data_IF_980676120890
#
_entry.id   IF_980676120890
#
_cell.length_a   1.000
_cell.length_b   1.000
_cell.length_c   1.000
_cell.angle_alpha   90.00
_cell.angle_beta   90.00
_cell.angle_gamma   90.00
#
_symmetry.space_group_name_H-M   'P 1'
#
loop_
_entity.id
_entity.type
_entity.pdbx_description
1 polymer ?
#
# COMPACT_ATOMS: atom_id res chain seq x y z
N UNK A 1 -1.51 -0.22 4.50
CA UNK A 1 -2.07 0.01 2.88
C UNK A 1 -3.00 1.04 2.80
N UNK A 2 -1.69 2.43 2.57
CA UNK A 2 -2.52 3.69 2.35
C UNK A 2 -1.65 4.36 1.12
N UNK A 3 -2.31 4.25 0.20
CA UNK A 3 -1.79 5.58 -0.91
C UNK A 3 -1.81 6.95 -0.29
N UNK A 4 -0.72 7.10 0.04
CA UNK A 4 -0.29 8.67 0.83
C UNK A 4 -0.18 9.32 -0.67
N UNK A 5 -1.62 9.95 -0.84
CA UNK A 5 -1.51 10.91 -2.33
C UNK A 5 -1.44 12.57 -0.94
N UNK A 6 -0.17 12.78 -1.30
CA UNK A 6 0.03 14.25 -0.76
C UNK A 6 0.00 14.90 -1.80
N UNK A 7 -1.74 15.48 -1.37
CA UNK A 7 -1.56 16.56 -2.70
C UNK A 7 -1.58 18.20 -2.24
N UNK A 8 -0.46 18.40 -2.64
CA UNK A 8 0.29 19.70 -2.40
C UNK A 8 -0.82 20.66 -3.67
N UNK A 9 -1.31 21.22 -3.06
CA UNK A 9 -2.70 21.81 -3.54
C UNK A 9 -2.38 23.36 -4.37
N UNK A 10 -2.58 23.12 -5.33
CA UNK A 10 -2.57 24.63 -5.69
C UNK A 10 -4.14 25.44 -5.81
N UNK A 11 -3.87 26.15 -4.40
CA UNK A 11 -4.67 27.35 -3.89
C UNK A 11 -5.58 28.48 -4.95
N UNK A 12 -6.33 27.89 -5.78
CA UNK A 12 -7.03 29.14 -6.64
C UNK A 12 -7.56 30.10 -5.61
N UNK A 13 -7.86 31.61 -5.83
CA UNK A 13 -8.38 32.22 -4.85
C UNK A 13 -9.98 31.92 -5.10
N UNK A 14 -10.34 31.72 -3.58
CA UNK A 14 -11.53 32.04 -2.97
C UNK A 14 -11.33 33.65 -2.36
N UNK A 15 -12.67 34.62 -3.07
CA UNK A 15 -13.04 36.03 -2.75
C UNK A 15 -14.41 35.66 -2.04
N UNK A 16 -14.02 35.83 -0.71
CA UNK A 16 -14.82 36.52 0.13
C UNK A 16 -16.45 35.37 0.30
N UNK A 17 -16.73 35.21 1.11
CA UNK A 17 -17.16 35.00 2.24
C UNK A 17 -17.44 35.24 3.92
N UNK A 18 -16.71 36.23 4.28
CA UNK A 18 -16.42 36.01 5.88
C UNK A 18 -17.63 35.35 6.77
N UNK A 19 -17.62 34.55 7.69
CA UNK A 19 -18.12 34.75 8.95
C UNK A 19 -18.08 33.54 9.87
N UNK A 20 -17.42 33.91 10.69
CA UNK A 20 -16.75 33.21 12.02
C UNK A 20 -15.82 32.30 12.14
N UNK A 21 -14.79 33.30 12.38
CA UNK A 21 -13.55 32.81 13.23
C UNK A 21 -13.64 33.67 14.79
N UNK A 22 -13.59 33.17 16.01
CA UNK A 22 -13.27 33.35 17.50
C UNK A 22 -13.68 32.52 18.23
N UNK A 23 -12.99 31.33 18.98
CA UNK A 23 -11.91 32.17 19.51
C UNK A 23 -11.28 30.80 20.10
N UNK A 24 -9.66 31.03 20.10
CA UNK A 24 -9.09 30.02 20.47
C UNK A 24 -9.45 29.64 21.98
N UNK A 25 -9.42 28.40 22.60
CA UNK A 25 -9.06 28.27 23.86
C UNK A 25 -8.45 26.50 23.75
N UNK A 26 -7.22 26.34 24.77
CA UNK A 26 -6.68 25.19 24.79
C UNK A 26 -7.78 24.09 25.95
N UNK A 27 -7.49 22.99 25.09
CA UNK A 27 -7.95 21.53 25.50
C UNK A 27 -6.96 20.71 25.91
N UNK A 28 -6.86 20.51 27.21
CA UNK A 28 -6.19 19.07 27.39
C UNK A 28 -6.33 17.78 26.99
N UNK A 29 -5.63 16.63 26.91
CA UNK A 29 -6.01 15.58 26.12
C UNK A 29 -7.02 14.89 26.86
N UNK A 30 -8.13 14.69 26.47
CA UNK A 30 -9.21 13.64 27.13
C UNK A 30 -8.98 12.54 26.28
N UNK A 31 -8.80 11.43 27.45
CA UNK A 31 -8.75 10.00 26.94
C UNK A 31 -10.19 10.02 26.70
N UNK A 32 -10.29 9.58 25.19
CA UNK A 32 -10.71 9.18 24.09
C UNK A 32 -11.51 7.69 24.35
N UNK A 33 -12.75 7.77 25.02
CA UNK A 33 -13.40 6.52 25.48
C UNK A 33 -14.58 6.26 24.47
N UNK A 34 -14.20 6.17 23.16
CA UNK A 34 -15.09 5.40 22.33
C UNK A 34 -13.85 4.22 21.52
N UNK A 35 -14.00 3.50 22.64
CA UNK A 35 -13.78 1.79 21.89
C UNK A 35 -15.17 1.02 21.86
N UNK A 36 -15.70 0.57 21.17
CA UNK A 36 -16.60 0.21 20.60
C UNK A 36 -17.30 -0.14 19.59
N UNK A 37 -17.24 0.34 18.49
CA UNK A 37 -17.73 0.84 17.04
C UNK A 37 -16.52 0.16 16.19
N UNK A 38 -16.40 -1.33 16.43
CA UNK A 38 -15.73 -1.59 15.10
C UNK A 38 -17.08 -2.35 14.36
N UNK A 39 -16.57 -1.69 13.54
CA UNK A 39 -16.92 -1.86 11.85
C UNK A 39 -17.96 -3.31 11.50
N UNK A 40 -19.30 -2.87 11.06
CA UNK A 40 -20.47 -3.87 10.29
C UNK A 40 -19.29 -4.85 9.55
N UNK A 41 -19.08 -6.04 9.47
CA UNK A 41 -18.90 -6.83 8.11
C UNK A 41 -19.34 -6.55 6.96
N UNK A 42 -18.36 -6.08 6.00
CA UNK A 42 -18.44 -6.03 4.45
C UNK A 42 -19.83 -6.84 4.39
N UNK A 43 -20.95 -6.11 4.18
CA UNK A 43 -22.30 -6.77 3.68
C UNK A 43 -22.57 -6.56 2.33
N UNK A 44 -22.17 -7.27 1.42
CA UNK A 44 -22.59 -7.02 0.21
C UNK A 44 -23.95 -7.14 -0.27
N UNK A 45 -24.50 -6.10 -0.71
CA UNK A 45 -25.89 -5.90 -1.11
C UNK A 45 -26.79 -7.21 -1.60
N UNK A 46 -27.53 -7.43 -1.30
CA UNK A 46 -28.73 -8.30 -2.14
C UNK A 46 -28.31 -9.75 -2.42
N UNK A 47 -27.90 -11.21 -1.17
CA UNK A 47 -27.49 -11.89 -1.65
C UNK A 47 -26.16 -12.10 -2.52
N UNK A 48 -25.62 -11.17 -2.66
CA UNK A 48 -23.88 -11.38 -3.74
C UNK A 48 -23.01 -12.10 -1.99
N UNK A 49 -22.46 -12.87 -2.93
CA UNK A 49 -21.84 -13.87 -2.80
C UNK A 49 -20.44 -13.83 -3.06
N UNK A 50 -19.21 -13.07 -1.83
CA UNK A 50 -18.20 -13.04 -3.18
C UNK A 50 -17.92 -13.55 -4.38
N UNK A 51 -18.14 -15.05 -4.10
CA UNK A 51 -17.99 -16.30 -5.58
C UNK A 51 -18.35 -14.80 -7.02
N UNK A 52 -19.47 -14.32 -6.57
CA UNK A 52 -19.90 -13.40 -7.92
C UNK A 52 -19.28 -12.27 -8.16
N UNK A 53 -18.76 -11.53 -7.38
CA UNK A 53 -17.64 -10.22 -7.51
C UNK A 53 -17.05 -10.85 -8.54
N UNK A 54 -17.12 -9.83 -9.70
CA UNK A 54 -16.03 -10.19 -10.83
C UNK A 54 -15.10 -8.66 -10.47
N UNK A 55 -13.97 -9.22 -10.35
CA UNK A 55 -12.83 -8.19 -9.67
C UNK A 55 -11.77 -7.64 -11.03
N UNK A 56 -12.30 -5.70 -11.08
CA UNK A 56 -11.28 -5.01 -11.74
C UNK A 56 -10.40 -4.58 -11.25
N UNK A 57 -8.89 -4.78 -11.11
CA UNK A 57 -8.01 -4.21 -10.31
C UNK A 57 -7.68 -2.51 -10.91
N UNK A 58 -7.87 -2.23 -12.37
CA UNK A 58 -7.83 -1.25 -12.79
C UNK A 58 -9.00 -0.15 -12.10
N UNK A 59 -10.54 -0.30 -11.63
CA UNK A 59 -11.32 0.19 -10.89
C UNK A 59 -10.74 1.19 -9.89
N UNK A 60 -9.46 0.66 -9.23
CA UNK A 60 -8.57 1.51 -8.14
C UNK A 60 -8.25 2.81 -9.11
N UNK A 61 -7.49 3.15 -10.13
CA UNK A 61 -7.16 4.84 -10.55
C UNK A 61 -8.30 5.26 -10.99
N UNK A 62 -9.81 4.82 -11.44
CA UNK A 62 -11.23 4.84 -11.67
C UNK A 62 -11.45 5.56 -10.72
N UNK A 63 -11.33 4.90 -9.61
CA UNK A 63 -12.07 5.67 -7.97
C UNK A 63 -10.66 6.63 -7.48
N UNK A 64 -9.85 6.74 -7.73
CA UNK A 64 -8.75 7.58 -7.61
C UNK A 64 -8.93 9.05 -8.20
N UNK A 65 -8.97 8.57 -9.64
CA UNK A 65 -9.47 9.85 -10.74
C UNK A 65 -11.27 10.51 -10.06
N UNK A 66 -12.16 9.52 -9.86
CA UNK A 66 -13.51 10.63 -9.47
C UNK A 66 -13.08 11.01 -8.05
N UNK A 67 -12.63 10.62 -7.12
CA UNK A 67 -12.17 11.12 -6.19
C UNK A 67 -11.97 12.61 -6.44
N UNK A 68 -10.59 12.77 -7.26
CA UNK A 68 -9.61 14.06 -7.86
C UNK A 68 -10.81 14.79 -8.15
N UNK A 69 -11.73 14.34 -8.94
CA UNK A 69 -13.10 15.18 -9.98
C UNK A 69 -14.09 15.74 -8.50
N UNK A 70 -14.64 14.93 -7.64
CA UNK A 70 -15.79 15.22 -6.18
C UNK A 70 -14.51 16.27 -5.65
N UNK A 71 -13.13 16.61 -6.15
CA UNK A 71 -12.86 17.67 -5.18
C UNK A 71 -12.26 18.74 -5.61
N UNK A 72 -12.43 18.66 -7.02
CA UNK A 72 -12.38 19.70 -8.19
C UNK A 72 -10.67 20.04 -8.27
N UNK A 73 -10.19 18.94 -8.53
CA UNK A 73 -8.46 18.63 -8.71
C UNK A 73 -7.97 18.00 -10.12
N UNK A 74 -8.36 19.06 -10.65
CA UNK A 74 -7.61 18.92 -12.35
C UNK A 74 -6.42 17.74 -12.12
N UNK A 75 -5.10 18.34 -11.64
CA UNK A 75 -4.03 17.40 -11.56
C UNK A 75 -3.23 17.27 -10.15
N UNK A 76 -2.78 16.33 -9.89
CA UNK A 76 -2.07 16.41 -8.69
C UNK A 76 -0.37 16.49 -8.88
N UNK A 77 0.79 17.32 -7.99
CA UNK A 77 1.50 17.61 -8.18
C UNK A 77 2.10 16.15 -8.26
N UNK A 78 1.66 15.10 -7.36
CA UNK A 78 2.31 14.03 -7.60
C UNK A 78 1.47 12.52 -6.85
N UNK A 79 1.79 11.51 -7.39
CA UNK A 79 0.77 10.32 -6.94
C UNK A 79 2.18 9.49 -6.31
N UNK A 80 1.97 9.32 -4.93
CA UNK A 80 2.86 8.22 -4.41
C UNK A 80 2.13 6.97 -3.66
N UNK A 81 2.97 6.04 -4.24
CA UNK A 81 2.60 4.69 -3.67
C UNK A 81 3.11 3.45 -3.34
N UNK A 82 3.28 2.51 -2.33
CA UNK A 82 4.31 1.57 -2.35
C UNK A 82 3.70 0.11 -2.06
N UNK A 83 3.96 -0.63 -2.27
CA UNK A 83 3.15 -2.30 -2.39
C UNK A 83 2.30 -2.20 -3.12
N UNK A 84 1.04 -2.60 -2.74
CA UNK A 84 -0.46 -2.38 -3.55
C UNK A 84 -0.30 -1.24 -4.09
N UNK A 85 -0.74 0.03 -2.87
CA UNK A 85 -0.68 1.41 -2.83
C UNK A 85 0.26 1.95 -4.83
N UNK A 86 1.97 1.16 -5.07
CA UNK A 86 2.19 1.47 -6.20
C UNK A 86 1.71 0.90 -7.05
N UNK A 87 1.45 -0.18 -6.95
CA UNK A 87 0.16 -0.43 -8.25
C UNK A 87 -0.65 0.10 -8.77
N UNK A 88 -1.40 0.39 -7.68
CA UNK A 88 -2.40 1.43 -7.61
C UNK A 88 -1.96 2.89 -8.13
N UNK A 89 -0.88 3.38 -7.66
CA UNK A 89 0.12 4.59 -8.17
C UNK A 89 0.20 4.50 -10.01
N UNK A 90 0.84 3.29 -9.99
CA UNK A 90 1.03 2.82 -11.44
C UNK A 90 -0.15 2.82 -12.71
N UNK A 91 -1.16 2.18 -11.76
CA UNK A 91 -2.40 2.07 -12.98
C UNK A 91 -3.11 3.60 -12.73
N UNK A 92 -2.96 4.70 -11.83
CA UNK A 92 -3.41 5.60 -11.99
C UNK A 92 -2.20 6.46 -13.17
N UNK A 93 -1.20 6.22 -13.29
CA UNK A 93 -0.36 7.37 -14.23
C UNK A 93 -0.47 6.79 -15.50
N UNK A 94 -0.59 5.15 -15.82
CA UNK A 94 -1.12 4.81 -17.24
C UNK A 94 -2.50 5.12 -18.04
N UNK A 95 -3.37 5.20 -17.13
CA UNK A 95 -4.57 5.73 -17.07
C UNK A 95 -5.10 7.07 -17.12
N UNK A 96 -4.32 8.07 -16.32
CA UNK A 96 -4.60 9.23 -16.18
C UNK A 96 -3.19 9.63 -16.64
N UNK A 97 -2.63 9.86 -17.68
CA UNK A 97 -1.64 10.73 -17.64
C UNK A 97 -0.96 11.61 -17.29
N UNK A 98 -2.26 12.85 -17.36
CA UNK A 98 -2.54 14.11 -17.52
C UNK A 98 -2.78 14.89 -16.05
N UNK A 99 -3.18 13.76 -15.13
CA UNK A 99 -3.87 14.01 -14.18
C UNK A 99 -2.50 14.03 -13.03
N UNK A 100 -1.52 13.99 -13.30
CA UNK A 100 -0.49 14.06 -12.53
C UNK A 100 0.98 14.84 -12.94
N UNK A 101 1.58 14.98 -12.57
CA UNK A 101 3.43 15.35 -12.89
C UNK A 101 4.53 14.62 -12.58
N UNK A 102 3.91 13.87 -11.16
CA UNK A 102 5.12 13.07 -10.56
C UNK A 102 4.75 12.06 -10.29
N UNK A 103 5.21 10.72 -10.64
CA UNK A 103 4.79 9.28 -9.64
C UNK A 103 5.99 8.54 -9.09
N UNK A 104 5.63 7.99 -7.70
CA UNK A 104 6.48 7.76 -7.29
C UNK A 104 6.31 6.27 -6.38
N UNK A 105 6.81 5.17 -7.00
CA UNK A 105 6.43 4.31 -6.68
C UNK A 105 7.32 3.28 -6.15
N UNK A 106 7.04 2.84 -4.92
CA UNK A 106 8.21 1.84 -3.48
C UNK A 106 7.93 0.40 -3.69
N UNK A 107 8.28 -0.97 -3.95
CA UNK A 107 8.93 -1.93 -3.88
C UNK A 107 7.06 -2.69 -4.44
N UNK A 108 6.97 -2.20 -5.75
CA UNK A 108 5.49 -2.77 -6.28
C UNK A 108 6.33 -3.06 -7.59
N UNK A 109 5.25 -3.47 -8.43
CA UNK A 109 5.60 -4.41 -10.12
C UNK A 109 4.57 -3.69 -10.92
N UNK A 110 4.90 -3.88 -11.93
CA UNK A 110 4.03 -3.68 -13.18
C UNK A 110 3.15 -4.65 -13.78
N UNK A 111 3.45 -5.67 -13.11
CA UNK A 111 3.01 -6.97 -13.80
C UNK A 111 3.38 -8.34 -12.47
N UNK A 112 2.08 -8.44 -11.83
CA UNK A 112 2.38 -9.44 -11.00
C UNK A 112 2.46 -11.08 -11.30
N UNK A 113 3.70 -11.38 -10.54
CA UNK A 113 4.57 -12.86 -11.21
C UNK A 113 3.92 -13.85 -10.41
N UNK A 114 4.00 -14.94 -10.91
CA UNK A 114 3.20 -16.47 -10.22
C UNK A 114 4.03 -16.44 -8.90
N UNK A 115 5.30 -16.60 -8.50
CA UNK A 115 5.64 -16.47 -7.30
C UNK A 115 5.06 -15.98 -6.27
N UNK A 116 4.76 -14.54 -6.41
CA UNK A 116 3.50 -13.68 -5.64
C UNK A 116 2.46 -14.16 -5.30
N UNK A 117 1.57 -14.66 -6.84
CA UNK A 117 0.63 -15.49 -6.78
C UNK A 117 0.40 -16.51 -6.05
N UNK A 118 1.43 -17.56 -6.11
CA UNK A 118 1.45 -18.86 -5.19
C UNK A 118 1.54 -18.44 -3.65
N UNK A 119 1.92 -17.31 -2.74
CA UNK A 119 1.84 -16.83 -1.88
C UNK A 119 1.19 -16.35 -1.11
N UNK A 120 -0.08 -15.64 -2.43
CA UNK A 120 -1.01 -15.15 -2.03
C UNK A 120 -2.54 -15.98 -2.19
N UNK A 121 -1.81 -16.46 -2.56
CA UNK A 121 -3.25 -18.15 -2.83
C UNK A 121 -3.50 -19.14 -1.77
N UNK A 122 -2.20 -19.20 -0.86
CA UNK A 122 -1.91 -20.13 0.22
C UNK A 122 -2.43 -19.36 1.63
N UNK A 123 -2.16 -17.91 1.57
CA UNK A 123 -3.10 -16.64 2.50
C UNK A 123 -4.26 -16.87 1.99
N UNK A 124 -5.31 -16.65 0.77
CA UNK A 124 -6.62 -16.98 0.75
C UNK A 124 -7.13 -18.42 1.16
N UNK A 125 -6.07 -19.62 0.47
CA UNK A 125 -6.85 -20.82 0.93
C UNK A 125 -6.80 -20.99 2.52
N UNK A 126 -5.84 -20.39 3.28
CA UNK A 126 -6.22 -20.70 4.42
C UNK A 126 -7.50 -19.81 5.21
N UNK A 127 -7.73 -18.69 4.70
CA UNK A 127 -9.23 -18.02 5.12
C UNK A 127 -10.35 -19.35 4.58
N UNK A 128 -10.16 -19.14 3.42
CA UNK A 128 -11.65 -19.90 2.60
C UNK A 128 -11.47 -21.27 3.54
N UNK A 129 -10.53 -22.23 3.89
CA UNK A 129 -10.92 -23.30 4.61
C UNK A 129 -10.87 -23.32 5.94
N UNK A 130 -11.07 -21.95 6.36
CA UNK A 130 -11.70 -21.95 7.55
C UNK A 130 -13.55 -22.32 8.03
N UNK A 131 -13.63 -23.16 8.59
CA UNK A 131 -15.28 -23.29 8.88
C UNK A 131 -15.68 -22.18 9.38
N UNK A 132 -15.16 -21.50 10.01
CA UNK A 132 -15.90 -20.34 10.96
C UNK A 132 -16.18 -19.18 9.83
N UNK A 133 -15.83 -19.24 8.36
CA UNK A 133 -15.35 -18.00 7.37
C UNK A 133 -16.89 -18.33 6.89
N UNK A 134 -17.69 -19.69 7.08
CA UNK A 134 -18.56 -19.74 6.00
C UNK A 134 -19.32 -19.28 5.27
N UNK A 135 -18.65 -19.15 4.18
CA UNK A 135 -18.50 -18.48 2.83
C UNK A 135 -18.76 -17.00 2.62
N UNK A 136 -18.43 -16.51 3.39
CA UNK A 136 -18.27 -15.07 3.50
C UNK A 136 -18.97 -14.23 4.27
N UNK A 137 -19.83 -15.45 5.06
CA UNK A 137 -21.42 -14.75 6.33
C UNK A 137 -20.71 -15.60 8.03
N UNK A 138 -19.48 -15.28 7.79
CA UNK A 138 -19.01 -15.15 9.69
C UNK A 138 -19.85 -14.42 10.21
N UNK A 139 -19.59 -14.54 11.64
CA UNK A 139 -19.50 -13.84 12.81
C UNK A 139 -19.29 -12.86 13.03
N UNK A 140 -20.27 -11.68 12.77
CA UNK A 140 -19.33 -10.29 12.89
C UNK A 140 -18.37 -10.20 14.41
N UNK A 141 -17.48 -9.54 14.16
CA UNK A 141 -16.24 -9.92 15.78
C UNK A 141 -15.70 -11.09 15.68
N UNK A 142 -15.86 -12.05 15.12
CA UNK A 142 -15.12 -13.49 15.39
C UNK A 142 -13.62 -13.03 14.20
N UNK A 143 -12.16 -13.56 14.90
CA UNK A 143 -11.17 -14.13 14.74
C UNK A 143 -11.69 -15.12 14.05
N UNK A 144 -11.21 -15.16 12.60
CA UNK A 144 -10.49 -16.56 11.87
C UNK A 144 -9.25 -16.68 12.56
N UNK A 145 -9.28 -18.37 12.47
CA UNK A 145 -7.74 -19.18 12.33
C UNK A 145 -7.11 -18.52 11.11
N UNK A 146 -7.99 -19.09 9.76
CA UNK A 146 -7.51 -18.73 8.24
C UNK A 146 -6.59 -17.29 7.98
N UNK A 147 -7.74 -16.08 9.02
CA UNK A 147 -7.13 -14.91 8.64
C UNK A 147 -5.57 -15.02 9.81
N UNK A 148 -5.72 -15.46 10.63
CA UNK A 148 -4.29 -15.46 11.32
C UNK A 148 -3.22 -16.10 10.72
N UNK A 149 -3.37 -17.30 10.25
CA UNK A 149 -2.12 -18.46 9.38
C UNK A 149 -1.88 -16.73 8.18
N UNK A 150 -2.75 -16.81 7.44
CA UNK A 150 -2.66 -15.76 6.33
C UNK A 150 -1.20 -14.43 6.74
N UNK A 151 -2.28 -14.31 7.79
CA UNK A 151 -1.12 -12.62 8.60
C UNK A 151 0.03 -13.41 8.63
N UNK A 152 0.44 -14.32 9.25
CA UNK A 152 1.86 -14.92 10.05
C UNK A 152 2.60 -15.45 8.59
N UNK A 153 1.92 -16.28 7.62
CA UNK A 153 2.82 -16.05 6.40
C UNK A 153 2.89 -14.71 5.63
N UNK A 154 2.38 -14.04 5.75
CA UNK A 154 2.85 -12.38 5.18
C UNK A 154 3.75 -11.88 5.66
N UNK A 155 3.52 -11.96 7.15
CA UNK A 155 4.53 -11.43 8.28
C UNK A 155 6.06 -12.17 8.02
N UNK A 156 6.11 -13.45 7.85
CA UNK A 156 6.96 -14.43 7.38
C UNK A 156 8.06 -13.97 6.09
N UNK A 157 6.88 -13.50 4.85
CA UNK A 157 7.55 -12.86 3.73
C UNK A 157 7.32 -11.25 3.44
N UNK A 158 7.43 -10.30 4.40
CA UNK A 158 7.31 -9.15 4.72
C UNK A 158 9.07 -8.47 4.88
N UNK A 159 9.52 -9.55 5.61
CA UNK A 159 10.84 -9.44 6.30
C UNK A 159 11.40 -10.18 6.02
N UNK A 160 13.30 -9.74 5.82
CA UNK A 160 14.14 -10.69 5.80
C UNK A 160 14.51 -11.61 7.28
N UNK A 161 14.96 -12.78 6.45
CA UNK A 161 15.82 -13.68 7.18
C UNK A 161 16.49 -12.97 8.72
N UNK A 162 17.13 -12.22 7.94
CA UNK A 162 18.38 -11.48 8.91
C UNK A 162 17.29 -10.61 9.91
N UNK A 163 16.02 -10.15 9.96
CA UNK A 163 15.65 -9.40 10.49
C UNK A 163 15.32 -10.46 12.07
N UNK A 164 14.61 -11.19 11.06
CA UNK A 164 13.99 -12.57 12.49
C UNK A 164 14.90 -12.97 13.39
N UNK A 165 16.76 -12.91 12.94
CA UNK A 165 17.62 -13.91 13.41
C UNK A 165 18.71 -12.93 14.70
N UNK A 166 17.79 -11.74 13.85
CA UNK A 166 18.45 -10.60 14.97
C UNK A 166 17.53 -10.00 15.99
N UNK A 167 16.49 -10.34 15.58
CA UNK A 167 15.34 -10.16 16.65
C UNK A 167 15.02 -11.19 17.70
N UNK A 168 14.72 -11.96 17.32
CA UNK A 168 14.75 -13.54 18.32
C UNK A 168 16.00 -14.21 18.34
N UNK A 169 16.14 -15.03 19.84
CA UNK A 169 17.39 -15.66 19.95
C UNK A 169 16.45 -17.63 19.48
N UNK A 170 17.47 -18.59 19.14
CA UNK A 170 16.96 -19.68 19.43
C UNK A 170 17.18 -19.84 20.68
N UNK A 171 15.50 -19.71 21.42
CA UNK A 171 15.73 -19.98 23.18
C UNK A 171 14.53 -20.39 23.41
N UNK A 172 14.30 -22.32 23.55
CA UNK A 172 12.98 -22.22 23.82
C UNK A 172 12.43 -22.03 25.13
N UNK A 173 12.20 -21.19 25.64
CA UNK A 173 10.95 -20.75 26.86
C UNK A 173 10.37 -21.62 27.13
N UNK A 174 9.26 -22.09 26.03
CA UNK A 174 8.02 -22.75 26.84
C UNK A 174 8.35 -24.16 26.40
N UNK A 175 6.65 -25.25 27.00
CA UNK A 175 6.90 -26.37 26.83
C UNK A 175 7.33 -27.10 25.71
N UNK A 176 8.11 -28.05 25.64
CA UNK A 176 8.33 -28.38 24.33
C UNK A 176 7.23 -29.79 23.53
N UNK A 177 6.24 -29.62 23.80
CA UNK A 177 5.53 -30.42 23.09
C UNK A 177 4.98 -29.91 21.78
N UNK A 178 4.60 -30.50 20.37
CA UNK A 178 4.21 -30.18 19.42
C UNK A 178 3.58 -29.19 19.18
N UNK A 179 2.02 -28.63 20.09
CA UNK A 179 0.73 -28.21 20.16
C UNK A 179 1.29 -26.62 20.86
N UNK A 180 2.43 -26.68 21.29
CA UNK A 180 2.87 -25.39 22.31
C UNK A 180 4.05 -24.70 21.82
N UNK A 181 3.58 -23.16 22.33
CA UNK A 181 3.95 -22.31 21.76
C UNK A 181 5.54 -22.36 22.42
N UNK A 182 6.33 -23.05 22.03
CA UNK A 182 8.07 -22.86 22.42
C UNK A 182 8.91 -21.50 22.60
N UNK A 183 8.91 -21.03 21.37
CA UNK A 183 9.49 -19.85 21.34
C UNK A 183 9.11 -18.44 21.17
N UNK A 184 9.81 -17.67 21.81
CA UNK A 184 9.13 -16.08 21.42
C UNK A 184 8.81 -15.73 19.89
N UNK A 185 9.48 -15.96 19.19
CA UNK A 185 8.81 -15.89 17.96
C UNK A 185 8.00 -16.25 17.23
N UNK A 186 7.15 -17.59 17.98
CA UNK A 186 5.77 -18.27 17.56
C UNK A 186 4.72 -17.09 18.52
N UNK A 187 4.84 -16.78 19.72
CA UNK A 187 4.25 -15.74 20.61
C UNK A 187 3.97 -14.69 19.77
N UNK A 188 4.86 -14.32 19.28
CA UNK A 188 5.55 -12.87 18.44
C UNK A 188 4.33 -12.70 16.87
N UNK A 189 4.23 -13.78 16.01
CA UNK A 189 3.32 -14.23 15.36
C UNK A 189 2.24 -14.30 15.40
N UNK A 190 1.72 -15.21 16.62
CA UNK A 190 0.69 -15.25 17.28
C UNK A 190 -0.20 -14.13 17.51
N UNK A 191 0.83 -13.39 18.31
CA UNK A 191 -0.25 -11.82 18.86
C UNK A 191 -0.39 -10.97 17.55
N UNK A 192 0.31 -10.88 16.78
CA UNK A 192 0.45 -10.00 15.57
C UNK A 192 -0.69 -10.51 15.05
N UNK A 193 -1.14 -11.57 14.27
CA UNK A 193 -1.58 -12.09 13.98
C UNK A 193 -2.75 -12.32 14.50
N UNK A 194 -3.07 -12.04 15.81
CA UNK A 194 -4.62 -11.80 16.17
C UNK A 194 -4.95 -10.78 16.08
N UNK A 195 -3.98 -9.53 16.27
CA UNK A 195 -4.12 -8.27 16.10
C UNK A 195 -4.99 -7.80 14.76
N UNK A 196 -4.03 -8.15 13.80
CA UNK A 196 -4.80 -7.76 12.71
C UNK A 196 -5.78 -8.61 12.20
N UNK A 197 -5.93 -9.71 12.78
CA UNK A 197 -6.93 -10.44 12.20
C UNK A 197 -8.59 -9.49 13.09
N UNK A 198 -8.51 -9.26 14.11
CA UNK A 198 -9.43 -8.34 15.19
C UNK A 198 -10.06 -7.39 13.70
N UNK A 199 -9.15 -6.59 13.22
CA UNK A 199 -9.41 -5.32 12.83
C UNK A 199 -9.22 -5.49 10.83
N UNK A 200 -8.80 -6.59 10.39
CA UNK A 200 -9.25 -6.56 8.95
C UNK A 200 -10.11 -7.26 8.80
N UNK A 201 -11.00 -7.04 7.61
CA UNK A 201 -12.65 -7.93 7.40
C UNK A 201 -11.60 -9.05 5.78
N UNK A 202 -12.01 -10.25 6.85
CA UNK A 202 -12.12 -11.35 5.98
C UNK A 202 -12.38 -11.64 3.91
N UNK A 203 -13.75 -10.70 3.72
CA UNK A 203 -13.97 -10.67 2.49
C UNK A 203 -13.13 -9.67 1.95
N UNK A 204 -12.86 -8.24 2.30
CA UNK A 204 -11.75 -7.39 2.15
C UNK A 204 -10.50 -7.55 1.38
N UNK A 205 -10.28 -8.92 2.93
CA UNK A 205 -8.42 -9.30 2.23
C UNK A 205 -8.71 -10.04 1.35
N UNK A 206 -9.57 -10.96 1.28
CA UNK A 206 -9.19 -12.20 -0.44
C UNK A 206 -9.58 -11.46 -1.24
N UNK A 207 -10.34 -9.93 -1.88
CA UNK A 207 -11.06 -9.06 -2.86
C UNK A 207 -9.54 -8.57 -3.02
N UNK A 208 -9.04 -8.03 -2.36
CA UNK A 208 -7.59 -7.18 -2.41
C UNK A 208 -6.40 -7.81 -2.85
N UNK A 209 -6.43 -9.08 -2.36
CA UNK A 209 -5.25 -9.98 -2.20
C UNK A 209 -5.94 -10.52 -4.01
N UNK A 210 -6.54 -11.21 -4.12
CA UNK A 210 -6.91 -11.47 -5.98
C UNK A 210 -7.01 -10.51 -6.82
N UNK A 211 -7.21 -8.76 -6.50
CA UNK A 211 -7.22 -7.76 -6.75
C UNK A 211 -5.38 -7.67 -7.47
N UNK A 212 -4.44 -7.51 -6.37
CA UNK A 212 -3.02 -7.39 -6.44
C UNK A 212 -2.36 -8.75 -7.43
N UNK A 213 -3.55 -10.17 -7.39
CA UNK A 213 -3.02 -11.22 -8.19
C UNK A 213 -3.35 -10.69 -9.87
N UNK A 214 -4.42 -10.28 -10.10
CA UNK A 214 -4.59 -9.63 -11.54
C UNK A 214 -4.33 -8.37 -11.87
N UNK A 215 -3.27 -7.64 -11.60
CA UNK A 215 -2.17 -6.92 -11.32
C UNK A 215 -1.27 -6.71 -13.05
N UNK A 216 -1.87 -6.24 -14.10
CA UNK A 216 -1.13 -6.32 -15.19
C UNK A 216 -1.01 -4.96 -15.96
N UNK A 217 -0.17 -3.97 -15.65
CA UNK A 217 -0.66 -2.71 -17.09
C UNK A 217 -0.62 -3.15 -18.33
N UNK A 218 -0.12 -4.10 -18.94
CA UNK A 218 0.07 -4.64 -20.30
C UNK A 218 -1.27 -5.50 -20.50
N UNK A 219 -2.34 -5.76 -19.78
CA UNK A 219 -3.62 -6.43 -19.71
C UNK A 219 -4.52 -5.01 -20.99
N UNK A 220 -4.89 -6.07 -22.00
CA UNK A 220 -5.48 -5.22 -23.05
C UNK A 220 -4.60 -4.81 -24.32
N UNK A 221 -2.67 -4.99 -24.24
CA UNK A 221 -2.14 -4.62 -24.74
C UNK A 221 -1.42 -6.11 -25.68
N UNK A 222 -0.48 -5.93 -26.50
CA UNK A 222 0.28 -6.98 -26.99
C UNK A 222 1.46 -6.79 -26.08
N UNK A 223 2.21 -6.33 -25.17
CA UNK A 223 2.99 -6.74 -24.49
C UNK A 223 3.25 -5.18 -22.98
N UNK A 224 3.74 -6.24 -22.03
CA UNK A 224 3.76 -5.05 -20.79
C UNK A 224 4.14 -3.65 -21.02
N UNK A 225 5.34 -3.52 -22.46
CA UNK A 225 5.90 -2.29 -22.89
C UNK A 225 4.90 -1.26 -22.58
N UNK A 226 4.04 -1.93 -23.89
CA UNK A 226 2.63 -0.43 -24.41
C UNK A 226 1.84 -0.37 -22.89
N UNK A 227 1.97 -1.12 -22.23
CA UNK A 227 1.35 -1.01 -20.52
C UNK A 227 1.63 0.32 -20.11
N UNK A 228 2.88 0.20 -19.65
CA UNK A 228 3.83 0.72 -18.84
C UNK A 228 4.09 2.31 -19.76
N UNK A 229 4.06 2.14 -20.89
CA UNK A 229 4.96 3.20 -21.88
C UNK A 229 3.82 4.38 -22.01
N UNK A 230 2.41 4.22 -21.24
CA UNK A 230 1.42 5.29 -20.99
C UNK A 230 1.87 5.91 -19.97
N UNK A 231 2.91 5.44 -19.14
CA UNK A 231 3.21 6.67 -17.76
C UNK A 231 3.92 7.68 -19.03
N UNK A 232 3.42 8.98 -18.52
CA UNK A 232 4.11 10.54 -19.38
C UNK A 232 4.92 10.95 -18.34
N UNK A 233 4.51 11.03 -17.02
CA UNK A 233 5.03 11.87 -16.21
C UNK A 233 6.20 11.36 -15.44
N UNK A 234 7.53 12.19 -14.78
CA UNK A 234 8.39 11.79 -14.40
C UNK A 234 8.55 10.84 -13.02
N UNK A 235 9.50 9.76 -13.32
CA UNK A 235 8.92 8.91 -12.70
C UNK A 235 10.09 8.56 -11.45
N UNK A 236 10.11 8.28 -9.75
CA UNK A 236 11.18 7.53 -8.99
C UNK A 236 10.82 6.27 -8.60
N UNK A 237 11.16 5.69 -8.95
CA UNK A 237 10.84 3.76 -8.65
C UNK A 237 12.31 3.60 -7.29
N UNK A 238 11.71 3.28 -6.56
CA UNK A 238 12.55 2.79 -5.29
C UNK A 238 11.93 1.38 -5.00
N UNK A 239 13.22 0.53 -5.10
CA UNK A 239 13.27 -0.93 -4.92
C UNK A 239 14.06 -1.15 -3.43
N UNK A 240 13.74 -2.14 -2.50
CA UNK A 240 14.50 -2.65 -1.66
C UNK A 240 14.97 -4.13 -2.12
N UNK A 241 16.37 -4.00 -1.55
CA UNK A 241 17.42 -5.51 -1.68
C UNK A 241 16.78 -6.35 -1.36
N UNK A 242 16.47 -6.46 -0.01
CA UNK A 242 16.30 -7.65 0.59
C UNK A 242 14.49 -7.69 0.43
N UNK A 243 13.63 -7.18 -0.15
CA UNK A 243 12.38 -7.36 -0.69
C UNK A 243 12.35 -9.38 -1.86
N UNK A 244 11.93 -9.83 -0.70
CA UNK A 244 11.66 -11.35 -0.61
C UNK A 244 10.22 -11.31 -1.57
N UNK A 245 9.40 -10.27 -1.62
CA UNK A 245 7.83 -10.26 -1.87
C UNK A 245 7.80 -10.02 -3.12
N UNK A 246 8.44 -8.84 -3.20
CA UNK A 246 8.67 -7.79 -5.07
C UNK A 246 10.45 -8.00 -4.84
N UNK A 247 10.89 -8.53 -5.97
CA UNK A 247 12.67 -8.51 -6.33
C UNK A 247 12.32 -7.20 -7.17
N UNK A 248 13.71 -6.40 -6.92
CA UNK A 248 13.96 -5.11 -7.40
C UNK A 248 14.20 -5.23 -8.82
N UNK A 249 14.44 -6.67 -9.37
CA UNK A 249 13.78 -6.56 -11.02
C UNK A 249 12.81 -6.04 -11.75
N UNK A 250 11.83 -6.68 -10.85
CA UNK A 250 10.24 -6.28 -11.26
C UNK A 250 10.78 -4.58 -10.63
N UNK A 251 10.64 -3.94 -10.56
CA UNK A 251 11.00 -2.37 -10.69
C UNK A 251 12.01 -1.95 -11.68
N UNK A 252 12.96 -2.16 -11.56
CA UNK A 252 13.72 -2.20 -12.52
C UNK A 252 13.18 -2.09 -13.98
N UNK A 253 12.42 -3.02 -14.32
CA UNK A 253 11.74 -3.25 -15.58
C UNK A 253 10.80 -2.17 -15.81
N UNK A 254 9.91 -1.08 -14.84
CA UNK A 254 9.22 -0.33 -15.29
C UNK A 254 10.58 0.54 -15.61
N UNK A 255 11.41 1.16 -15.58
CA UNK A 255 12.22 2.50 -15.33
C UNK A 255 12.91 1.94 -17.16
N UNK A 256 13.66 0.77 -17.12
CA UNK A 256 14.02 0.34 -18.57
C UNK A 256 12.67 0.19 -19.33
N UNK A 257 11.64 0.20 -19.38
CA UNK A 257 10.39 0.51 -20.18
C UNK A 257 10.26 1.87 -20.61
N UNK A 258 10.33 2.37 -19.05
CA UNK A 258 9.68 4.12 -19.72
C UNK A 258 11.28 4.95 -19.76
N UNK A 259 12.55 4.52 -19.65
CA UNK A 259 13.76 5.21 -20.49
C UNK A 259 13.33 4.91 -22.09
N UNK A 260 13.53 3.28 -22.50
CA UNK A 260 13.18 3.35 -23.59
C UNK A 260 12.03 3.92 -24.79
N UNK A 261 10.99 4.34 -23.98
CA UNK A 261 10.29 5.43 -24.37
C UNK A 261 10.49 6.55 -24.42
N UNK A 262 11.76 7.30 -23.71
CA UNK A 262 12.35 8.83 -23.90
C UNK A 262 11.60 9.32 -22.85
N UNK A 263 11.05 8.46 -21.61
CA UNK A 263 10.43 9.07 -20.22
C UNK A 263 11.60 9.30 -18.96
N UNK A 264 11.79 10.19 -18.60
CA UNK A 264 12.42 10.54 -17.30
C UNK A 264 12.18 9.80 -16.27
N UNK A 265 12.72 8.43 -15.83
CA UNK A 265 12.58 7.34 -15.00
C UNK A 265 14.19 7.35 -14.36
N UNK A 266 14.06 7.31 -13.18
CA UNK A 266 14.63 6.91 -11.93
C UNK A 266 14.58 5.49 -11.27
N UNK A 267 16.07 4.73 -10.98
CA UNK A 267 15.57 3.90 -10.48
C UNK A 267 16.33 3.90 -9.20
N UNK A 268 16.21 3.73 -7.89
CA UNK A 268 16.74 4.01 -6.61
C UNK A 268 16.98 2.86 -5.60
N UNK A 269 17.93 1.92 -5.29
CA UNK A 269 18.05 0.62 -4.37
C UNK A 269 17.87 0.85 -3.52
N UNK A 270 17.62 0.20 -1.98
CA UNK A 270 17.45 0.71 -0.32
C UNK A 270 18.02 -0.65 -0.02
N UNK A 271 19.05 -0.23 0.85
CA UNK A 271 19.37 -1.69 1.69
C UNK A 271 18.29 -1.47 2.81
N UNK A 272 17.97 -2.29 3.10
CA UNK A 272 16.89 -2.77 4.42
C UNK A 272 16.99 -3.78 5.01
N UNK A 273 17.19 -4.62 6.04
CA UNK A 273 16.70 -6.09 7.10
C UNK A 273 14.98 -6.27 6.97
N UNK A 274 14.49 -4.98 7.10
CA UNK A 274 13.22 -4.82 6.58
C UNK A 274 12.19 -5.46 5.98
N UNK A 275 13.37 -6.09 4.85
CA UNK A 275 12.32 -6.13 3.24
C UNK A 275 11.74 -5.33 2.76
N UNK A 276 10.27 -6.10 2.37
CA UNK A 276 8.73 -5.43 2.05
C UNK A 276 8.67 -4.05 2.84
N UNK A 277 8.67 -4.48 4.09
CA UNK A 277 8.23 -3.54 4.94
C UNK A 277 8.89 -2.27 5.28
N UNK A 278 10.08 -2.43 4.95
CA UNK A 278 11.41 -1.21 5.26
C UNK A 278 10.37 0.17 4.73
N UNK A 279 9.85 0.47 4.05
CA UNK A 279 8.71 1.46 3.81
C UNK A 279 8.00 1.91 4.92
N UNK A 280 7.30 1.15 6.15
CA UNK A 280 6.79 1.49 7.32
C UNK A 280 7.66 1.58 8.59
N UNK A 281 8.89 1.20 8.30
CA UNK A 281 9.67 0.77 9.48
C UNK A 281 10.00 2.63 9.87
N UNK A 282 9.78 3.14 10.65
CA UNK A 282 9.66 4.99 11.05
C UNK A 282 11.03 5.03 10.71
N UNK A 283 12.73 4.52 11.48
CA UNK A 283 13.62 5.23 11.30
C UNK A 283 14.03 5.04 9.89
N UNK A 284 13.99 3.72 8.98
CA UNK A 284 13.91 3.57 7.84
C UNK A 284 13.35 5.10 6.62
N UNK A 285 11.90 4.92 6.95
CA UNK A 285 11.20 6.38 6.61
C UNK A 285 12.10 7.47 6.40
N UNK A 286 12.42 7.86 8.14
CA UNK A 286 13.27 9.02 8.37
C UNK A 286 14.55 9.23 7.48
N UNK A 287 15.57 8.32 7.52
CA UNK A 287 16.78 8.31 7.24
C UNK A 287 17.25 7.89 5.70
N UNK A 288 16.25 7.54 5.30
CA UNK A 288 16.26 7.13 3.71
C UNK A 288 15.01 7.90 2.46
N UNK A 289 13.78 7.09 3.05
CA UNK A 289 12.51 7.12 2.07
C UNK A 289 12.60 8.80 1.79
N UNK A 290 12.51 9.40 3.39
CA UNK A 290 11.76 10.88 3.05
C UNK A 290 13.01 11.62 2.08
N UNK A 291 14.65 12.00 2.47
CA UNK A 291 15.10 12.64 1.16
C UNK A 291 14.99 12.16 0.50
N UNK A 292 15.04 10.61 -0.24
CA UNK A 292 14.61 10.13 -1.86
C UNK A 292 13.68 11.02 -2.52
N UNK A 293 12.24 10.40 -1.48
CA UNK A 293 11.18 11.60 -2.05
C UNK A 293 10.89 12.69 -2.11
N UNK A 294 11.44 13.19 -1.22
CA UNK A 294 11.11 14.77 -0.71
C UNK A 294 11.98 15.56 -2.04
N UNK A 295 13.51 14.80 -2.10
CA UNK A 295 14.23 15.54 -3.18
C UNK A 295 13.62 15.41 -4.67
N UNK A 296 13.24 14.39 -4.86
CA UNK A 296 12.12 13.91 -6.41
C UNK A 296 10.91 15.16 -6.41
N UNK A 297 10.45 14.95 -5.03
CA UNK A 297 9.16 15.75 -5.39
C UNK A 297 9.34 17.06 -5.57
N UNK A 298 10.08 17.88 -4.82
CA UNK A 298 10.46 19.38 -4.54
C UNK A 298 11.85 19.79 -5.89
N UNK A 299 12.46 18.75 -6.31
CA UNK A 299 13.34 19.20 -7.53
C UNK A 299 12.85 19.91 -8.27
N UNK A 300 11.81 20.69 -8.98
CA UNK A 300 10.89 21.38 -9.41
C UNK A 300 9.96 21.98 -9.35
N UNK A 301 9.81 22.25 -7.76
CA UNK A 301 9.24 23.36 -6.88
C UNK A 301 10.23 24.86 -7.07
N UNK A 302 11.67 24.26 -7.07
CA UNK A 302 12.56 25.54 -7.43
C UNK A 302 12.30 26.58 -8.85
N UNK A 303 11.85 25.61 -9.95
CA UNK A 303 11.43 26.11 -11.31
C UNK A 303 9.78 26.58 -11.20
N UNK A 304 9.19 26.38 -10.02
CA UNK A 304 7.51 26.29 -10.20
C UNK A 304 7.47 27.78 -9.82
N UNK A 305 8.26 28.33 -9.43
CA UNK A 305 8.30 30.03 -9.06
C UNK A 305 8.34 30.56 -7.57
N UNK A 306 9.35 31.61 -7.56
CA UNK A 306 9.68 32.21 -5.82
C UNK A 306 8.37 32.54 -5.60
N UNK A 307 7.32 32.82 -5.79
CA UNK A 307 6.07 33.06 -5.09
C UNK A 307 5.20 31.65 -4.94
N UNK A 308 5.61 30.66 -5.30
CA UNK A 308 4.79 29.40 -4.49
C UNK A 308 5.72 28.77 -3.58
N UNK A 309 7.28 29.24 -3.05
CA UNK A 309 7.95 28.64 -2.69
C UNK A 309 7.28 29.11 -0.85
N UNK A 310 6.81 30.19 -0.63
CA UNK A 310 6.53 30.44 0.61
C UNK A 310 4.96 29.81 0.77
N UNK A 311 4.31 29.00 0.14
CA UNK A 311 3.16 28.34 0.57
C UNK A 311 3.45 27.04 1.03
N UNK A 312 4.79 26.15 0.73
CA UNK A 312 4.64 25.13 1.18
C UNK A 312 6.27 24.39 2.07
N UNK A 313 6.58 25.72 2.40
CA UNK A 313 7.35 26.12 3.74
C UNK A 313 6.78 25.59 5.74
N UNK A 314 6.00 24.71 5.65
CA UNK A 314 6.11 24.30 6.70
C UNK A 314 5.49 22.91 6.49
N UNK A 315 6.68 22.20 6.93
CA UNK A 315 6.90 20.76 6.75
C UNK A 315 7.85 19.94 8.02
#
# INVERSE_FOLDING_TARGET
MHVISAALLRRQRFAASERFYTSATRYPPQRNKHKSQLHAPLVLQDGNRLEKIVIEWEQWAVCHARLLDELEIEQVHAVIGGSMGGMQALEFAAQFPHRLNRLVAISCTPQTTPGTVALRHIQRHAILADAAYNNGEYKAGSVLAGMKIARELGMACYRSREEFDARFQWQPTGPTHFTAQTFDVESYMDYQATKFARYYDPNCYLLLSKAMDLMNLGHGYSYLAQGVSRIECDSLIIGVKQDQLIPCKEQATIVDILQSHGRKSEFVTVGSIFGHDAMFHAQTQKDVFLGLVREFVESTLEEMLLHEVHRYSTL
#
